data_IF_925239960163
#
_entry.id   IF_925239960163
#
_cell.length_a   1.000
_cell.length_b   1.000
_cell.length_c   1.000
_cell.angle_alpha   90.00
_cell.angle_beta   90.00
_cell.angle_gamma   90.00
#
_symmetry.space_group_name_H-M   'P 1'
#
loop_
_entity.id
_entity.type
_entity.pdbx_description
1 polymer ?
#
# COMPACT_ATOMS: atom_id res chain seq x y z
N UNK A 1 52.30 -38.46 8.77
CA UNK A 1 53.43 -38.33 8.34
C UNK A 1 53.78 -37.66 7.12
N UNK A 2 54.12 -36.69 7.21
CA UNK A 2 54.71 -35.61 6.36
C UNK A 2 53.76 -34.62 5.68
N UNK A 3 53.46 -33.08 5.70
CA UNK A 3 54.42 -32.15 5.91
C UNK A 3 54.75 -31.43 4.66
N UNK A 4 54.58 -29.86 4.92
CA UNK A 4 55.05 -29.10 4.17
C UNK A 4 54.37 -27.87 4.00
N UNK A 5 54.58 -26.64 5.31
CA UNK A 5 53.77 -25.34 5.56
C UNK A 5 55.37 -24.37 4.47
N UNK A 6 55.23 -23.89 3.85
CA UNK A 6 55.77 -22.77 2.97
C UNK A 6 56.33 -21.47 4.23
N UNK A 7 57.73 -22.10 4.69
CA UNK A 7 58.12 -21.35 5.05
C UNK A 7 59.10 -20.01 4.11
N UNK A 8 58.58 -18.80 4.27
CA UNK A 8 59.56 -17.47 3.47
C UNK A 8 59.97 -16.81 4.69
N UNK A 9 61.34 -17.15 5.08
CA UNK A 9 62.10 -16.09 5.58
C UNK A 9 63.83 -15.62 5.31
N UNK A 10 63.37 -14.14 5.24
CA UNK A 10 64.14 -13.13 4.75
C UNK A 10 64.07 -11.84 4.95
N UNK A 11 64.70 -10.73 5.48
CA UNK A 11 66.43 -11.06 5.90
C UNK A 11 66.69 -10.19 7.40
N UNK A 12 66.99 -10.58 8.20
CA UNK A 12 68.36 -8.92 9.04
C UNK A 12 67.35 -8.68 10.39
N UNK A 13 68.34 -9.14 10.96
CA UNK A 13 68.78 -8.79 12.74
C UNK A 13 68.29 -9.21 13.75
N UNK A 14 68.83 -9.97 14.96
CA UNK A 14 68.12 -10.30 16.20
C UNK A 14 68.65 -8.82 16.66
N UNK A 15 67.73 -7.79 17.60
CA UNK A 15 68.58 -7.06 18.53
C UNK A 15 67.88 -6.49 19.16
N UNK A 16 67.72 -6.84 20.79
CA UNK A 16 66.72 -6.89 22.01
C UNK A 16 66.89 -4.92 22.41
N UNK A 17 65.65 -4.57 22.27
CA UNK A 17 65.75 -3.08 23.45
C UNK A 17 64.55 -1.92 22.68
N UNK A 18 63.60 -1.54 23.82
CA UNK A 18 62.99 -0.29 23.00
C UNK A 18 61.14 -0.40 22.88
N UNK A 19 60.79 -1.11 24.00
CA UNK A 19 59.57 -0.98 24.68
C UNK A 19 59.11 0.29 24.66
N UNK A 20 58.79 1.34 23.88
CA UNK A 20 58.32 2.94 24.45
C UNK A 20 57.54 3.80 23.47
N UNK A 21 57.74 3.76 22.30
CA UNK A 21 57.44 4.42 20.80
C UNK A 21 56.73 4.20 19.98
N UNK A 22 56.47 2.75 19.94
CA UNK A 22 55.52 2.43 19.05
C UNK A 22 53.73 2.54 19.43
N UNK A 23 53.62 2.67 20.19
CA UNK A 23 51.95 2.98 20.27
C UNK A 23 51.65 3.99 20.00
N UNK A 24 52.15 5.48 20.38
CA UNK A 24 51.36 6.01 20.08
C UNK A 24 51.49 6.93 18.34
N UNK A 25 52.39 6.05 17.51
CA UNK A 25 52.20 6.25 16.07
C UNK A 25 51.05 5.54 15.40
N UNK A 26 50.39 4.45 16.04
CA UNK A 26 49.73 3.85 15.72
C UNK A 26 48.29 4.61 15.72
N UNK A 27 48.56 5.07 17.46
CA UNK A 27 46.98 5.73 18.09
C UNK A 27 46.61 6.87 16.77
N UNK A 28 47.63 7.69 16.02
CA UNK A 28 47.64 8.78 15.63
C UNK A 28 47.41 8.64 14.11
N UNK A 29 47.78 7.24 13.52
CA UNK A 29 47.83 7.05 12.20
C UNK A 29 45.97 6.36 12.18
N UNK A 30 45.46 5.70 13.49
CA UNK A 30 44.50 5.26 13.23
C UNK A 30 42.81 6.71 13.65
N UNK A 31 43.33 7.45 14.56
CA UNK A 31 43.30 9.17 14.24
C UNK A 31 42.92 9.80 12.89
N UNK A 32 43.47 9.63 12.13
CA UNK A 32 44.13 9.61 11.10
C UNK A 32 43.08 9.36 9.42
N UNK A 33 42.83 8.04 9.95
CA UNK A 33 42.08 7.20 8.95
C UNK A 33 40.71 7.49 9.55
N UNK A 34 40.27 7.71 11.12
CA UNK A 34 38.94 7.99 11.40
C UNK A 34 38.61 9.21 11.09
N UNK A 35 39.55 10.21 10.81
CA UNK A 35 39.49 12.14 10.44
C UNK A 35 39.01 11.64 8.39
N UNK A 36 39.17 10.92 7.82
CA UNK A 36 38.94 10.46 6.55
C UNK A 36 37.70 10.00 6.80
N UNK A 37 36.55 10.23 7.30
CA UNK A 37 35.29 9.48 7.48
C UNK A 37 34.35 10.66 6.15
N UNK A 38 34.62 9.67 4.84
CA UNK A 38 34.10 9.75 3.61
C UNK A 38 32.17 10.23 4.38
N UNK A 39 32.05 11.27 3.78
CA UNK A 39 30.49 11.89 3.58
C UNK A 39 29.44 10.68 3.31
N UNK A 40 29.31 9.87 4.07
CA UNK A 40 28.46 9.28 3.55
C UNK A 40 27.08 9.66 3.35
N UNK A 41 27.13 10.11 2.24
CA UNK A 41 26.00 10.86 1.47
C UNK A 41 25.10 9.61 1.08
N UNK A 42 23.64 9.93 2.03
CA UNK A 42 22.67 9.19 1.85
C UNK A 42 22.39 9.04 0.84
N UNK A 43 21.86 7.38 0.34
CA UNK A 43 21.86 7.18 -0.86
C UNK A 43 20.70 7.22 -1.41
N UNK A 44 19.82 8.52 -2.07
CA UNK A 44 18.30 9.22 -2.32
C UNK A 44 18.29 8.45 -3.85
N UNK A 45 17.57 7.19 -3.50
CA UNK A 45 16.84 6.72 -4.68
C UNK A 45 16.18 7.10 -5.97
N UNK A 46 16.08 7.85 -6.95
CA UNK A 46 15.31 9.20 -7.70
C UNK A 46 14.22 7.58 -8.01
N UNK A 47 13.09 8.12 -7.83
CA UNK A 47 11.95 7.70 -8.06
C UNK A 47 10.96 8.77 -9.64
N UNK A 48 10.89 7.97 -10.74
CA UNK A 48 10.02 8.65 -11.89
C UNK A 48 9.01 8.60 -11.12
N UNK A 49 8.16 9.12 -12.09
CA UNK A 49 6.72 9.96 -11.91
C UNK A 49 5.52 8.16 -12.04
N UNK A 50 6.43 8.10 -12.71
CA UNK A 50 5.80 6.69 -13.26
C UNK A 50 6.47 4.91 -12.33
N UNK A 51 6.20 5.72 -10.94
CA UNK A 51 6.86 4.12 -10.33
C UNK A 51 5.90 3.07 -10.06
N UNK A 52 4.53 3.79 -10.06
CA UNK A 52 3.66 2.92 -9.85
C UNK A 52 3.14 1.75 -10.73
N UNK A 53 3.92 2.10 -12.23
CA UNK A 53 3.64 1.26 -12.92
C UNK A 53 4.40 -0.09 -13.13
N UNK A 54 5.98 -0.03 -12.47
CA UNK A 54 6.65 -0.73 -12.27
C UNK A 54 6.49 -2.37 -11.37
N UNK A 55 5.45 -2.47 -10.55
CA UNK A 55 5.25 -3.53 -9.96
C UNK A 55 3.24 -3.69 -9.76
N UNK A 56 3.04 -4.77 -10.35
CA UNK A 56 1.15 -5.51 -10.34
C UNK A 56 0.77 -5.27 -8.79
N UNK A 57 1.61 -4.93 -7.75
CA UNK A 57 1.14 -4.23 -6.42
C UNK A 57 0.71 -2.80 -6.56
N UNK A 58 2.11 -2.09 -7.42
CA UNK A 58 1.12 -0.43 -7.05
C UNK A 58 0.00 0.28 -7.92
N UNK A 59 -0.11 -1.13 -9.14
CA UNK A 59 -1.03 -0.93 -10.12
C UNK A 59 -2.11 -1.21 -9.59
N UNK A 60 -2.61 -2.70 -8.74
CA UNK A 60 -3.73 -2.72 -8.33
C UNK A 60 -4.07 -1.31 -6.79
N UNK A 61 -3.03 -1.13 -6.12
CA UNK A 61 -3.05 0.43 -5.63
C UNK A 61 -3.72 1.06 -6.37
N UNK A 62 -3.18 1.63 -7.25
CA UNK A 62 -3.24 3.19 -7.76
C UNK A 62 -5.07 2.74 -8.77
N UNK A 63 -4.95 1.55 -8.76
CA UNK A 63 -7.09 1.44 -10.03
C UNK A 63 -8.01 1.68 -8.34
N UNK A 64 -7.30 1.22 -7.24
CA UNK A 64 -8.32 1.14 -5.58
C UNK A 64 -8.21 2.58 -5.63
N UNK A 65 -7.45 3.14 -5.67
CA UNK A 65 -7.45 4.63 -5.64
C UNK A 65 -8.06 5.54 -6.52
N UNK A 66 -8.37 4.98 -7.64
CA UNK A 66 -9.30 5.60 -9.00
C UNK A 66 -10.76 4.77 -9.31
N UNK A 67 -11.17 3.86 -8.30
CA UNK A 67 -11.87 3.76 -8.16
C UNK A 67 -12.84 4.95 -7.35
N UNK A 68 -12.37 5.43 -6.32
CA UNK A 68 -13.41 6.12 -5.55
C UNK A 68 -13.37 7.66 -6.10
N UNK A 69 -13.09 7.73 -7.18
CA UNK A 69 -13.37 9.44 -8.23
C UNK A 69 -14.68 8.43 -8.33
N UNK A 70 -14.83 7.43 -9.29
CA UNK A 70 -16.34 6.85 -9.71
C UNK A 70 -17.17 6.91 -8.91
N UNK A 71 -16.81 6.50 -7.41
CA UNK A 71 -18.01 6.62 -6.25
C UNK A 71 -18.41 8.12 -6.02
N UNK A 72 -17.31 9.25 -5.78
CA UNK A 72 -17.78 10.00 -5.55
C UNK A 72 -18.09 10.95 -6.71
N UNK A 73 -18.02 10.65 -7.79
CA UNK A 73 -19.25 10.94 -9.08
C UNK A 73 -20.26 10.48 -9.23
N UNK A 74 -20.42 9.14 -8.73
CA UNK A 74 -21.93 8.57 -8.74
C UNK A 74 -22.75 9.30 -7.18
N UNK A 75 -22.21 9.73 -6.30
CA UNK A 75 -22.73 10.48 -4.95
C UNK A 75 -23.20 12.28 -5.47
N UNK A 76 -22.54 12.78 -6.45
CA UNK A 76 -23.13 13.99 -7.17
C UNK A 76 -23.94 13.75 -7.68
N UNK A 77 -24.53 12.22 -8.88
CA UNK A 77 -25.44 12.00 -9.23
C UNK A 77 -26.60 12.17 -8.51
N UNK A 78 -26.53 11.04 -7.45
CA UNK A 78 -27.38 10.99 -6.37
C UNK A 78 -27.90 12.39 -5.18
N UNK A 79 -27.15 12.88 -5.37
CA UNK A 79 -27.39 14.51 -4.69
C UNK A 79 -28.15 15.12 -5.80
N UNK A 80 -27.33 15.49 -6.81
CA UNK A 80 -28.97 15.80 -8.13
C UNK A 80 -30.15 15.48 -8.04
N UNK A 81 -29.91 13.73 -8.30
CA UNK A 81 -31.00 12.82 -8.17
C UNK A 81 -32.33 13.81 -6.75
N UNK A 82 -31.68 13.94 -5.82
CA UNK A 82 -32.32 13.83 -4.24
C UNK A 82 -32.87 15.57 -4.94
N UNK A 83 -31.99 16.39 -5.36
CA UNK A 83 -32.30 18.18 -5.09
C UNK A 83 -33.68 18.31 -6.37
N UNK A 84 -33.53 17.73 -7.44
CA UNK A 84 -34.75 17.16 -8.32
C UNK A 84 -35.87 16.37 -8.26
N UNK A 85 -36.05 15.71 -6.70
CA UNK A 85 -36.84 15.09 -6.68
C UNK A 85 -37.30 15.97 -5.56
N UNK A 86 -36.79 17.04 -4.67
CA UNK A 86 -37.23 18.01 -4.06
C UNK A 86 -38.17 19.33 -5.10
N UNK A 87 -37.80 19.37 -6.64
CA UNK A 87 -38.26 20.49 -7.45
C UNK A 87 -39.69 20.12 -8.00
N UNK A 88 -40.13 19.07 -7.58
CA UNK A 88 -41.27 18.53 -8.41
C UNK A 88 -41.31 17.83 -9.30
N UNK A 89 -42.54 16.95 -9.67
CA UNK A 89 -42.30 15.96 -10.21
C UNK A 89 -42.06 16.12 -11.68
N UNK A 90 -42.66 17.50 -12.73
CA UNK A 90 -41.87 17.70 -13.76
C UNK A 90 -40.36 17.50 -14.04
N UNK A 91 -39.27 18.46 -13.23
CA UNK A 91 -38.38 18.45 -12.85
C UNK A 91 -37.58 17.05 -12.72
N UNK A 92 -38.29 16.19 -11.88
CA UNK A 92 -37.58 14.77 -11.53
C UNK A 92 -37.69 14.03 -12.46
N UNK A 93 -39.01 13.69 -13.43
CA UNK A 93 -39.49 13.25 -14.51
C UNK A 93 -38.34 13.52 -15.59
N UNK A 94 -38.23 14.93 -15.99
CA UNK A 94 -36.94 15.61 -17.03
C UNK A 94 -35.84 14.22 -16.88
N UNK A 95 -35.21 14.66 -15.43
CA UNK A 95 -34.16 14.47 -15.18
C UNK A 95 -33.99 12.90 -15.15
N UNK A 96 -34.79 11.82 -14.99
CA UNK A 96 -34.81 10.51 -14.78
C UNK A 96 -34.74 10.17 -16.98
N UNK A 97 -35.99 10.88 -17.81
CA UNK A 97 -35.41 10.91 -18.94
C UNK A 97 -33.90 11.04 -19.27
N UNK A 98 -33.41 11.91 -18.61
CA UNK A 98 -32.29 12.15 -19.44
C UNK A 98 -31.09 10.79 -18.83
N UNK A 99 -31.16 10.30 -17.65
CA UNK A 99 -30.43 9.66 -16.97
C UNK A 99 -30.94 8.01 -17.68
N UNK A 100 -32.19 8.10 -18.65
CA UNK A 100 -32.53 6.59 -19.36
C UNK A 100 -31.89 6.52 -21.04
N UNK A 101 -30.64 7.92 -20.37
CA UNK A 101 -29.45 7.85 -21.84
C UNK A 101 -28.79 6.45 -22.18
N UNK A 102 -28.67 6.06 -23.18
CA UNK A 102 -27.38 5.27 -23.13
C UNK A 102 -26.06 5.53 -22.69
N UNK A 103 -25.38 6.90 -22.78
CA UNK A 103 -24.38 7.30 -22.13
C UNK A 103 -24.83 7.33 -20.83
N UNK A 104 -25.67 7.32 -19.74
CA UNK A 104 -25.47 7.74 -18.20
C UNK A 104 -26.18 6.12 -18.29
N UNK A 105 -26.55 5.15 -18.68
CA UNK A 105 -26.58 3.44 -18.57
C UNK A 105 -24.74 3.14 -18.46
N UNK A 106 -24.65 3.33 -19.56
CA UNK A 106 -22.88 3.30 -19.20
C UNK A 106 -22.58 3.60 -17.98
N UNK A 107 -22.61 5.00 -17.95
CA UNK A 107 -21.71 5.87 -16.65
C UNK A 107 -21.99 4.77 -15.11
N UNK A 108 -23.57 4.64 -14.84
CA UNK A 108 -23.57 3.59 -13.83
C UNK A 108 -23.27 2.49 -14.04
N UNK A 109 -23.14 1.40 -14.90
CA UNK A 109 -22.88 0.31 -15.11
C UNK A 109 -21.13 0.11 -14.86
N UNK A 110 -20.32 1.42 -15.21
CA UNK A 110 -19.02 1.65 -14.88
C UNK A 110 -18.79 2.17 -13.34
N UNK A 111 -19.52 2.72 -13.18
CA UNK A 111 -19.64 3.49 -11.41
C UNK A 111 -20.22 1.82 -10.42
N UNK A 112 -20.80 1.42 -11.00
CA UNK A 112 -21.49 0.24 -10.27
C UNK A 112 -20.34 -1.09 -10.25
N UNK A 113 -19.48 -1.12 -11.46
CA UNK A 113 -18.19 -2.24 -11.39
C UNK A 113 -17.08 -1.50 -10.51
N UNK A 114 -16.72 -0.18 -10.53
CA UNK A 114 -15.80 0.47 -9.09
C UNK A 114 -16.22 0.63 -7.92
N UNK A 115 -17.63 0.81 -7.84
CA UNK A 115 -18.07 0.37 -6.47
C UNK A 115 -17.88 -0.95 -5.81
N UNK A 116 -18.09 -2.06 -6.73
CA UNK A 116 -18.12 -3.36 -6.31
C UNK A 116 -16.36 -3.97 -5.84
N UNK A 117 -15.86 -3.32 -7.30
CA UNK A 117 -14.11 -3.18 -6.95
C UNK A 117 -13.50 -2.53 -5.78
N UNK A 118 -13.78 -1.32 -5.39
CA UNK A 118 -13.99 -0.38 -4.40
C UNK A 118 -14.06 -1.12 -2.97
N UNK A 119 -15.46 -2.05 -3.14
CA UNK A 119 -16.17 -2.42 -1.27
C UNK A 119 -15.08 -3.85 -1.53
N UNK A 120 -14.56 -4.30 -2.36
CA UNK A 120 -14.03 -6.01 -2.55
C UNK A 120 -12.84 -5.83 -1.76
N UNK A 121 -12.17 -4.59 -2.15
CA UNK A 121 -10.67 -4.19 -1.46
C UNK A 121 -10.72 -3.65 -0.49
N UNK A 122 -11.69 -2.94 -0.26
CA UNK A 122 -12.20 -2.17 0.84
C UNK A 122 -12.19 -3.25 2.23
N UNK A 123 -13.14 -4.42 2.30
CA UNK A 123 -13.40 -5.42 2.74
C UNK A 123 -11.89 -6.41 3.38
N UNK A 124 -11.26 -6.62 2.05
CA UNK A 124 -9.75 -7.22 2.57
C UNK A 124 -8.56 -6.25 3.11
N UNK A 125 -8.84 -5.10 2.89
CA UNK A 125 -7.78 -4.07 4.13
C UNK A 125 -8.77 -3.81 5.28
N UNK A 126 -9.78 -3.93 5.65
CA UNK A 126 -10.29 -3.67 6.79
C UNK A 126 -9.80 -4.41 8.21
N UNK A 127 -9.80 -5.90 7.66
CA UNK A 127 -9.33 -6.91 9.15
C UNK A 127 -7.62 -6.58 9.30
N UNK A 128 -7.31 -5.67 8.22
CA UNK A 128 -5.70 -5.81 8.40
C UNK A 128 -5.50 -4.58 9.22
N UNK A 129 -5.97 -3.88 9.33
CA UNK A 129 -5.61 -2.31 9.85
C UNK A 129 -6.75 -2.41 11.53
N UNK A 130 -7.60 -3.59 11.43
CA UNK A 130 -8.65 -3.22 12.86
C UNK A 130 -8.66 -5.08 13.30
N UNK A 131 -7.21 -5.51 13.64
CA UNK A 131 -6.95 -7.14 14.19
C UNK A 131 -8.37 -7.04 15.46
N UNK A 132 -9.28 -7.80 15.31
CA UNK A 132 -10.00 -8.71 16.04
C UNK A 132 -9.83 -9.13 16.99
N UNK A 133 -10.16 -9.14 18.12
CA UNK A 133 -9.36 -10.68 19.58
C UNK A 133 -11.02 -10.94 19.95
N UNK A 134 -11.08 -12.30 19.73
CA UNK A 134 -12.09 -13.07 20.54
C UNK A 134 -11.54 -13.67 21.87
N UNK A 135 -11.67 -13.09 23.34
CA UNK A 135 -11.00 -13.25 24.07
C UNK A 135 -8.98 -12.66 23.50
N UNK A 136 -8.29 -13.88 24.37
CA UNK A 136 -6.99 -13.95 23.85
C UNK A 136 -6.82 -14.50 22.51
N UNK A 137 -7.38 -14.65 21.74
CA UNK A 137 -6.90 -15.71 20.53
C UNK A 137 -7.85 -13.93 19.61
N UNK A 138 -6.96 -13.87 18.61
CA UNK A 138 -6.77 -13.03 17.81
C UNK A 138 -7.30 -13.66 16.31
N UNK A 139 -8.47 -13.58 15.79
CA UNK A 139 -9.50 -13.78 14.82
C UNK A 139 -8.35 -14.15 12.97
N UNK A 140 -8.48 -14.97 12.80
CA UNK A 140 -7.73 -15.32 11.30
C UNK A 140 -8.20 -14.07 10.63
N UNK A 141 -7.79 -13.42 9.99
CA UNK A 141 -8.34 -12.06 9.06
C UNK A 141 -8.97 -12.30 7.63
N UNK A 142 -9.13 -13.59 7.65
CA UNK A 142 -10.08 -13.70 6.34
C UNK A 142 -11.43 -14.36 7.50
N UNK A 143 -11.31 -14.56 7.92
CA UNK A 143 -12.42 -15.59 8.92
C UNK A 143 -13.24 -13.64 9.14
N UNK A 144 -12.90 -12.85 9.46
CA UNK A 144 -13.21 -11.13 10.01
C UNK A 144 -13.53 -10.29 8.95
N UNK A 145 -13.03 -10.84 7.77
CA UNK A 145 -13.35 -10.39 6.31
C UNK A 145 -14.46 -11.04 6.22
N UNK A 146 -15.31 -12.12 6.03
CA UNK A 146 -16.00 -12.30 5.76
C UNK A 146 -17.36 -12.51 6.95
N UNK A 147 -17.38 -12.52 8.04
CA UNK A 147 -17.86 -11.77 9.02
C UNK A 147 -18.44 -10.63 9.12
N UNK A 148 -17.52 -9.62 9.26
CA UNK A 148 -17.87 -8.05 9.25
C UNK A 148 -17.87 -7.34 7.83
N UNK A 149 -17.40 -7.86 6.83
CA UNK A 149 -17.52 -7.52 5.37
C UNK A 149 -18.72 -8.16 4.66
N UNK A 150 -18.14 -9.32 3.83
CA UNK A 150 -18.96 -9.65 3.09
C UNK A 150 -20.33 -10.26 3.69
N UNK A 151 -20.47 -11.23 5.13
CA UNK A 151 -21.52 -11.63 5.07
C UNK A 151 -22.86 -10.08 4.86
N UNK A 152 -22.64 -9.23 6.04
CA UNK A 152 -23.68 -8.18 6.49
C UNK A 152 -23.45 -7.24 5.17
N UNK A 153 -22.95 -7.46 4.24
CA UNK A 153 -23.03 -6.96 2.39
C UNK A 153 -23.82 -7.56 2.12
N UNK A 154 -23.72 -9.13 1.89
CA UNK A 154 -25.04 -9.50 0.99
C UNK A 154 -26.21 -9.93 1.43
N UNK A 155 -25.98 -9.76 3.09
CA UNK A 155 -27.51 -10.02 3.94
C UNK A 155 -28.11 -8.59 3.29
N UNK A 156 -27.48 -7.12 3.32
CA UNK A 156 -28.54 -6.06 3.17
C UNK A 156 -28.87 -5.89 1.58
N UNK A 157 -27.81 -6.40 1.02
CA UNK A 157 -27.84 -6.26 -1.12
C UNK A 157 -29.39 -7.67 -0.84
N UNK A 158 -29.36 -8.53 -0.57
CA UNK A 158 -30.07 -9.53 -0.95
C UNK A 158 -32.08 -8.95 -0.27
N UNK A 159 -31.96 -8.65 0.80
CA UNK A 159 -33.21 -7.73 1.68
C UNK A 159 -33.81 -6.19 0.64
N UNK A 160 -32.61 -5.78 0.39
CA UNK A 160 -32.88 -4.34 -0.71
C UNK A 160 -33.46 -4.99 -2.03
N UNK A 161 -33.01 -6.47 -2.54
CA UNK A 161 -33.04 -6.50 -3.94
C UNK A 161 -34.58 -7.67 -3.82
N UNK A 162 -34.99 -8.24 -2.25
CA UNK A 162 -35.90 -8.80 -1.91
C UNK A 162 -37.26 -7.94 -2.09
N UNK A 163 -36.86 -6.57 -1.59
CA UNK A 163 -37.94 -5.72 -1.30
C UNK A 163 -38.67 -4.86 -2.28
N UNK A 164 -37.70 -4.67 -3.14
CA UNK A 164 -37.82 -3.73 -4.59
C UNK A 164 -38.55 -4.45 -5.44
N UNK A 165 -38.18 -6.29 -5.57
CA UNK A 165 -39.08 -7.27 -6.55
C UNK A 165 -39.98 -7.67 -5.95
N UNK A 166 -41.03 -7.43 -4.69
CA UNK A 166 -41.79 -8.02 -4.23
C UNK A 166 -42.70 -6.99 -4.49
#
# INVERSE_FOLDING_TARGET
>A
MHGGVSQACGSGGCDSAGEGGRGAGVLQAVRRAEGSGGVSGRYHRPHGWAWFLERPGYIRFMVRELTSFFVAGYLIVLLVTLGRLGGGEAAFAEWLSALSGPGWMLAHVVALIAAVWHSITWFAAVPQAMPVYLGEKKLPAPLAAVVMGYGPWLTVTAGIVWWVLR
#
